data_IF_009242920338
#
_entry.id   IF_009242920338
#
_cell.length_a   1.000
_cell.length_b   1.000
_cell.length_c   1.000
_cell.angle_alpha   90.00
_cell.angle_beta   90.00
_cell.angle_gamma   90.00
#
_symmetry.space_group_name_H-M   'P 1'
#
loop_
_entity.id
_entity.type
_entity.pdbx_description
1 polymer ?
#
# COMPACT_ATOMS: atom_id res chain seq x y z
N UNK A 1 10.36 -0.32 -3.24
CA UNK A 1 10.80 1.55 -3.12
C UNK A 1 11.44 1.20 -3.57
N UNK A 2 11.53 2.34 -4.97
CA UNK A 2 13.07 2.52 -6.03
C UNK A 2 14.23 3.06 -5.26
N UNK A 3 15.24 2.36 -6.19
CA UNK A 3 16.92 2.22 -5.69
C UNK A 3 17.00 4.30 -5.50
N UNK A 4 17.74 4.27 -5.01
CA UNK A 4 18.31 6.19 -5.05
C UNK A 4 19.40 6.16 -4.26
N UNK A 5 20.34 6.51 -5.41
CA UNK A 5 21.93 6.88 -5.08
C UNK A 5 21.72 7.65 -3.88
N UNK A 6 22.47 7.78 -2.47
CA UNK A 6 22.62 8.69 -1.75
C UNK A 6 23.58 10.15 -1.85
N UNK A 7 24.49 9.94 -3.23
CA UNK A 7 25.50 10.80 -3.63
C UNK A 7 24.40 11.77 -4.70
N UNK A 8 23.15 10.86 -5.68
CA UNK A 8 22.21 11.79 -6.02
C UNK A 8 21.11 12.41 -5.65
N UNK A 9 21.42 12.68 -4.14
CA UNK A 9 20.20 13.67 -3.56
C UNK A 9 19.95 14.22 -2.51
N UNK A 10 21.69 13.48 -1.86
CA UNK A 10 22.21 13.73 -0.71
C UNK A 10 23.41 15.42 -0.55
N UNK A 11 23.39 16.09 -0.37
CA UNK A 11 24.50 16.71 -0.24
C UNK A 11 26.19 16.30 0.06
N UNK A 12 26.94 16.54 -0.34
CA UNK A 12 28.21 15.69 -0.24
C UNK A 12 29.28 15.68 1.22
N UNK A 13 29.38 16.53 2.12
CA UNK A 13 29.32 16.73 3.21
C UNK A 13 28.66 15.63 3.72
N UNK A 14 27.51 15.66 3.87
CA UNK A 14 26.41 14.14 4.70
C UNK A 14 27.20 13.41 4.19
N UNK A 15 27.26 12.56 2.76
CA UNK A 15 27.22 11.49 2.28
C UNK A 15 28.91 11.05 2.67
N UNK A 16 30.04 12.31 2.75
CA UNK A 16 30.95 11.85 3.40
C UNK A 16 30.92 11.42 4.63
N UNK A 17 30.49 12.09 5.83
CA UNK A 17 30.10 12.09 7.23
C UNK A 17 29.40 10.61 7.14
N UNK A 18 28.46 10.25 6.55
CA UNK A 18 27.85 9.02 6.34
C UNK A 18 28.27 7.64 6.82
N UNK A 19 29.92 7.64 5.46
CA UNK A 19 31.05 7.02 5.39
C UNK A 19 31.38 6.79 6.35
N UNK A 20 31.70 7.57 7.55
CA UNK A 20 32.43 7.72 8.49
C UNK A 20 31.62 6.39 9.67
N UNK A 21 30.15 6.10 9.41
CA UNK A 21 30.10 5.02 10.21
C UNK A 21 29.05 4.00 8.81
N UNK A 22 28.78 4.11 7.71
CA UNK A 22 28.58 2.92 7.15
C UNK A 22 28.98 2.95 5.76
N UNK A 23 29.92 2.51 4.76
CA UNK A 23 30.14 2.03 3.49
C UNK A 23 29.17 0.96 2.65
N UNK A 24 29.18 1.18 1.41
CA UNK A 24 28.83 -0.10 0.69
C UNK A 24 27.40 -0.41 0.80
N UNK A 25 27.11 -0.39 1.77
CA UNK A 25 25.67 -0.64 2.64
C UNK A 25 24.50 -0.11 1.85
N UNK A 26 23.20 -0.52 2.41
CA UNK A 26 21.83 0.09 2.44
C UNK A 26 21.62 0.56 3.72
N UNK A 27 21.24 1.82 3.99
CA UNK A 27 20.96 2.52 5.57
C UNK A 27 19.22 2.99 4.72
N UNK A 28 18.19 2.29 6.19
CA UNK A 28 17.00 2.65 5.73
C UNK A 28 16.96 3.80 6.75
N UNK A 29 16.24 4.79 6.41
CA UNK A 29 15.81 6.06 6.66
C UNK A 29 14.45 5.86 7.17
N UNK A 30 14.35 6.46 8.27
CA UNK A 30 12.65 6.49 8.56
C UNK A 30 12.08 7.46 8.22
N UNK A 31 10.63 7.39 7.72
CA UNK A 31 9.94 8.84 7.25
C UNK A 31 9.72 9.44 8.74
N UNK A 32 9.47 10.77 8.14
CA UNK A 32 9.21 11.63 9.32
C UNK A 32 8.05 11.26 9.68
N UNK A 33 7.32 11.10 11.17
CA UNK A 33 6.11 11.21 11.41
C UNK A 33 5.12 11.69 10.86
N UNK A 34 3.77 11.16 10.64
CA UNK A 34 2.71 11.94 9.63
C UNK A 34 2.89 11.81 8.55
N UNK A 35 4.42 11.24 7.64
CA UNK A 35 4.29 11.35 6.86
C UNK A 35 4.53 9.59 5.69
N UNK A 36 4.35 8.94 6.84
CA UNK A 36 3.96 7.79 6.26
C UNK A 36 2.72 8.20 5.31
N UNK A 37 3.19 7.45 4.11
CA UNK A 37 1.98 7.45 3.23
C UNK A 37 1.54 5.75 4.03
N UNK A 38 0.21 5.77 3.43
CA UNK A 38 -0.41 4.53 3.91
C UNK A 38 0.19 3.34 2.71
N UNK A 39 -0.18 2.44 2.88
CA UNK A 39 0.18 0.89 1.87
C UNK A 39 -0.82 1.29 0.79
N UNK A 40 0.24 1.30 -0.78
CA UNK A 40 -1.28 1.55 -1.85
C UNK A 40 -1.34 2.95 -2.51
N UNK A 41 -1.30 3.91 -1.41
CA UNK A 41 -1.07 5.57 -1.99
C UNK A 41 -0.44 5.45 -3.10
N UNK A 42 0.56 5.10 -3.67
CA UNK A 42 1.60 5.29 -4.17
C UNK A 42 1.33 4.66 -5.65
N UNK A 43 0.79 3.71 -5.70
CA UNK A 43 0.54 3.28 -6.74
C UNK A 43 -0.94 3.26 -7.72
N UNK A 44 -1.81 3.46 -6.67
CA UNK A 44 -3.19 3.89 -7.03
C UNK A 44 -3.73 2.60 -6.46
N UNK A 45 -3.16 1.33 -6.12
CA UNK A 45 -4.01 -0.15 -5.64
C UNK A 45 -4.58 0.29 -4.73
N UNK A 46 -4.85 1.13 -3.46
CA UNK A 46 -5.53 1.71 -2.78
C UNK A 46 -6.88 2.22 -2.93
N UNK A 47 -6.64 3.06 -4.32
CA UNK A 47 -7.90 3.10 -4.53
C UNK A 47 -8.92 2.33 -5.25
N UNK A 48 -8.32 1.98 -6.33
CA UNK A 48 -8.90 0.51 -6.96
C UNK A 48 -9.52 -0.36 -6.07
N UNK A 49 -8.94 -0.96 -5.04
CA UNK A 49 -9.40 -2.03 -3.83
C UNK A 49 -10.98 -1.51 -3.05
N UNK A 50 -10.52 0.30 -2.98
CA UNK A 50 -11.52 1.05 -2.25
C UNK A 50 -12.90 0.95 -3.35
N UNK A 51 -12.73 1.08 -4.63
CA UNK A 51 -13.68 1.51 -5.54
C UNK A 51 -14.19 -0.07 -5.68
N UNK A 52 -13.79 -1.20 -5.94
CA UNK A 52 -14.39 -2.67 -6.17
C UNK A 52 -14.83 -2.91 -4.60
N UNK A 53 -14.24 -2.70 -3.38
CA UNK A 53 -15.25 -2.57 -2.23
C UNK A 53 -16.48 -2.63 -2.41
N UNK A 54 -16.55 -0.99 -2.67
CA UNK A 54 -17.76 -0.43 -2.69
C UNK A 54 -18.83 -0.92 -3.63
N UNK A 55 -18.36 -1.80 -4.62
CA UNK A 55 -19.29 -2.00 -5.63
C UNK A 55 -19.94 -3.35 -5.22
N UNK A 56 -18.66 -3.92 -4.21
CA UNK A 56 -19.18 -5.47 -4.15
C UNK A 56 -20.32 -5.18 -2.27
N UNK A 57 -20.30 -3.91 -1.86
CA UNK A 57 -21.16 -3.70 -0.73
C UNK A 57 -22.37 -3.08 -1.59
N UNK A 58 -22.43 -2.32 -2.74
CA UNK A 58 -23.66 -2.05 -3.38
C UNK A 58 -24.28 -3.50 -3.88
N UNK A 59 -23.46 -3.87 -4.76
CA UNK A 59 -23.75 -5.24 -5.03
C UNK A 59 -24.73 -6.17 -3.88
N UNK A 60 -24.31 -6.28 -2.67
CA UNK A 60 -24.49 -6.84 -2.01
C UNK A 60 -25.82 -6.53 -1.30
N UNK A 61 -25.86 -5.21 -0.53
CA UNK A 61 -27.34 -4.06 -0.58
C UNK A 61 -28.59 -4.49 -1.53
N UNK A 62 -28.11 -4.66 -2.82
CA UNK A 62 -28.90 -5.02 -3.88
C UNK A 62 -29.66 -6.71 -3.95
N UNK A 63 -29.16 -7.33 -2.95
CA UNK A 63 -29.44 -9.00 -2.68
C UNK A 63 -28.70 -9.69 -3.46
N UNK A 64 -27.73 -9.26 -4.13
CA UNK A 64 -26.93 -10.14 -4.08
C UNK A 64 -26.37 -11.38 -3.26
N UNK A 65 -25.84 -12.53 -3.28
CA UNK A 65 -25.74 -13.39 -1.95
C UNK A 65 -24.10 -13.70 -2.11
N UNK A 66 -23.34 -13.90 -1.39
CA UNK A 66 -21.90 -13.89 -0.76
C UNK A 66 -21.29 -14.80 -2.13
N UNK A 67 -21.92 -15.56 -2.38
CA UNK A 67 -21.49 -16.79 -3.08
C UNK A 67 -21.11 -16.36 -5.04
N UNK A 68 -22.64 -15.86 -5.24
CA UNK A 68 -22.51 -14.85 -6.99
C UNK A 68 -21.40 -13.63 -6.44
N UNK A 69 -21.01 -12.67 -5.79
CA UNK A 69 -20.09 -12.35 -5.33
C UNK A 69 -18.50 -12.82 -5.28
N UNK A 70 -18.50 -13.65 -4.94
CA UNK A 70 -17.32 -14.81 -4.58
C UNK A 70 -16.44 -14.89 -5.94
N UNK A 71 -17.77 -15.37 -7.02
CA UNK A 71 -17.52 -15.50 -8.41
C UNK A 71 -17.44 -14.65 -9.00
N UNK A 72 -18.05 -13.84 -8.95
CA UNK A 72 -17.82 -12.45 -10.22
C UNK A 72 -16.83 -11.26 -10.00
N UNK A 73 -16.21 -11.34 -8.44
CA UNK A 73 -14.93 -10.69 -7.93
C UNK A 73 -13.72 -11.36 -8.32
N UNK A 74 -13.76 -12.75 -8.18
CA UNK A 74 -12.59 -14.24 -8.16
C UNK A 74 -11.97 -13.66 -6.58
N UNK A 75 -12.75 -13.43 -5.54
CA UNK A 75 -12.14 -13.18 -4.49
C UNK A 75 -12.91 -14.54 -3.56
N UNK A 76 -12.20 -15.02 -2.39
CA UNK A 76 -12.81 -16.14 -1.75
C UNK A 76 -14.53 -15.37 -0.93
N UNK A 77 -15.05 -16.61 -0.52
CA UNK A 77 -16.11 -16.43 -0.04
C UNK A 77 -15.78 -15.37 1.95
N UNK A 78 -14.67 -15.80 2.11
CA UNK A 78 -14.38 -15.47 3.40
C UNK A 78 -13.37 -13.55 3.23
N UNK A 79 -13.02 -13.50 1.92
CA UNK A 79 -12.71 -12.31 1.77
C UNK A 79 -13.85 -11.09 1.07
N UNK A 80 -14.90 -11.73 0.18
CA UNK A 80 -16.51 -10.96 0.53
C UNK A 80 -16.77 -10.58 1.58
N UNK A 81 -17.33 -11.80 2.92
CA UNK A 81 -17.52 -11.54 4.05
C UNK A 81 -17.04 -10.34 4.94
N UNK A 82 -15.08 -10.51 5.11
CA UNK A 82 -14.43 -9.12 5.60
C UNK A 82 -14.72 -8.08 5.06
N UNK A 83 -15.07 -7.94 3.49
CA UNK A 83 -15.22 -6.89 2.99
C UNK A 83 -16.61 -5.95 3.32
N UNK A 84 -17.86 -7.08 3.79
CA UNK A 84 -19.03 -7.06 3.55
C UNK A 84 -19.53 -6.33 5.20
N UNK A 85 -18.33 -6.83 6.01
CA UNK A 85 -18.83 -7.13 7.27
C UNK A 85 -17.72 -5.93 8.28
N UNK A 86 -16.01 -5.88 7.49
CA UNK A 86 -15.17 -5.10 8.29
C UNK A 86 -15.93 -3.37 8.38
N UNK A 87 -16.10 -2.89 9.69
CA UNK A 87 -16.26 -1.86 9.84
C UNK A 87 -14.53 -1.31 10.16
#
# INVERSE_FOLDING_TARGET
MRYINASAVLPEELVEKLQEFVQGEYLYIPAIKNQHRSWGELSGARQEINKRNHEILKAYILGASVEELSESFHLSTYAIRKIIYQK
#
